data_IF_669947257773
#
_entry.id   IF_669947257773
#
_cell.length_a   1.000
_cell.length_b   1.000
_cell.length_c   1.000
_cell.angle_alpha   90.00
_cell.angle_beta   90.00
_cell.angle_gamma   90.00
#
_symmetry.space_group_name_H-M   'P 1'
#
loop_
_entity.id
_entity.type
_entity.pdbx_description
1 polymer ?
#
# COMPACT_ATOMS: atom_id res chain seq x y z
N UNK A 1 15.68 -1.66 -14.09
CA UNK A 1 15.39 -0.64 -13.66
C UNK A 1 15.38 -0.50 -11.79
N UNK A 2 14.89 0.96 -11.47
CA UNK A 2 14.63 0.70 -9.45
C UNK A 2 13.77 0.19 -9.46
N UNK A 3 13.56 -0.08 -8.07
CA UNK A 3 11.80 -0.72 -7.50
C UNK A 3 11.74 -0.48 -6.33
N UNK A 4 12.65 0.26 -5.52
CA UNK A 4 12.81 0.47 -3.92
C UNK A 4 12.97 2.43 -3.99
N UNK A 5 11.98 2.91 -3.61
CA UNK A 5 12.19 4.41 -3.47
C UNK A 5 11.80 4.27 -1.66
N UNK A 6 12.78 5.61 -1.11
CA UNK A 6 12.18 5.56 0.19
C UNK A 6 11.55 6.99 0.27
N UNK A 7 10.38 6.94 1.08
CA UNK A 7 9.82 8.32 1.42
C UNK A 7 9.85 8.29 2.66
N UNK A 8 10.03 9.80 2.40
CA UNK A 8 10.13 10.76 4.03
C UNK A 8 8.50 11.10 4.53
N UNK A 9 8.72 11.38 5.71
CA UNK A 9 7.41 12.01 6.31
C UNK A 9 7.98 13.32 6.84
N UNK A 10 7.68 14.45 6.19
CA UNK A 10 7.45 15.87 6.54
C UNK A 10 6.53 16.41 7.27
N UNK A 11 6.77 16.87 8.32
CA UNK A 11 4.98 17.34 9.03
C UNK A 11 5.65 19.11 9.03
N UNK A 12 4.39 19.61 8.38
CA UNK A 12 4.10 21.07 8.33
C UNK A 12 3.20 21.53 9.22
N UNK A 13 4.04 22.76 10.28
CA UNK A 13 2.78 23.08 10.97
C UNK A 13 2.41 24.64 10.59
N UNK A 14 1.28 24.44 10.32
CA UNK A 14 0.16 25.65 9.51
C UNK A 14 -0.29 26.18 10.69
N UNK A 15 -0.15 27.52 11.04
CA UNK A 15 -0.99 28.64 11.44
C UNK A 15 -1.68 29.36 10.95
N UNK A 16 -3.14 28.88 11.22
CA UNK A 16 -4.21 29.65 10.62
C UNK A 16 -4.98 31.03 11.12
N UNK A 17 -4.74 32.16 10.46
CA UNK A 17 -5.47 33.35 10.83
C UNK A 17 -7.06 33.65 10.48
N UNK A 18 -7.77 33.75 11.79
CA UNK A 18 -9.09 33.75 11.50
C UNK A 18 -9.20 35.00 11.05
N UNK A 19 -9.25 36.00 10.10
CA UNK A 19 -9.96 36.97 9.95
C UNK A 19 -9.15 38.17 10.26
N UNK A 20 -8.97 39.34 9.84
CA UNK A 20 -8.07 40.44 9.94
C UNK A 20 -7.78 40.97 11.86
N UNK A 21 -9.11 40.97 12.23
CA UNK A 21 -8.99 41.52 13.68
C UNK A 21 -9.42 40.08 15.00
N UNK A 22 -8.86 39.12 14.71
CA UNK A 22 -8.91 37.83 16.27
C UNK A 22 -7.47 37.34 16.01
N UNK A 23 -7.30 37.21 17.54
CA UNK A 23 -6.21 36.64 18.15
C UNK A 23 -5.86 35.17 17.51
N UNK A 24 -4.11 35.33 17.56
CA UNK A 24 -3.30 33.75 16.85
C UNK A 24 -4.48 32.62 17.67
N UNK A 25 -5.49 32.13 17.13
CA UNK A 25 -5.75 30.96 17.40
C UNK A 25 -4.21 29.86 17.64
N UNK A 26 -3.58 29.60 19.08
CA UNK A 26 -2.52 28.80 18.73
C UNK A 26 -3.11 27.00 19.15
N UNK A 27 -3.36 26.70 18.00
CA UNK A 27 -3.77 25.27 17.80
C UNK A 27 -2.89 25.00 16.91
N UNK A 28 -1.67 24.55 17.03
CA UNK A 28 -0.72 24.21 15.30
C UNK A 28 -1.37 22.98 14.82
N UNK A 29 -1.90 23.21 13.49
CA UNK A 29 -2.37 22.16 12.71
C UNK A 29 -1.54 21.17 11.92
N UNK A 30 -1.11 20.20 11.88
CA UNK A 30 0.12 19.62 11.30
C UNK A 30 0.00 18.59 10.10
N UNK A 31 0.48 19.20 9.36
CA UNK A 31 0.28 18.46 7.81
C UNK A 31 1.48 17.25 7.60
N UNK A 32 1.22 16.11 7.87
CA UNK A 32 2.24 15.30 6.79
C UNK A 32 2.19 15.15 5.43
N UNK A 33 2.92 15.18 4.65
CA UNK A 33 3.47 15.47 3.37
C UNK A 33 4.47 14.54 3.07
N UNK A 34 4.29 13.52 2.38
CA UNK A 34 5.03 12.45 2.03
C UNK A 34 6.13 13.12 0.44
N UNK A 35 7.55 12.61 1.19
CA UNK A 35 8.59 13.21 -0.14
C UNK A 35 8.65 11.95 -0.76
N UNK A 36 9.24 11.89 -1.66
CA UNK A 36 9.52 10.91 -2.82
C UNK A 36 9.85 11.20 -3.82
N UNK A 37 10.63 10.30 -4.84
CA UNK A 37 11.39 11.18 -5.91
C UNK A 37 10.21 10.75 -6.72
N UNK A 38 10.64 11.79 -8.01
CA UNK A 38 9.35 11.99 -9.23
C UNK A 38 9.34 10.65 -9.90
N UNK A 39 10.48 9.70 -10.61
CA UNK A 39 10.47 8.68 -11.15
C UNK A 39 9.34 8.04 -10.49
N UNK A 40 9.15 7.69 -8.99
CA UNK A 40 8.21 6.87 -8.22
C UNK A 40 6.99 7.36 -9.06
N UNK A 41 6.66 8.32 -8.89
CA UNK A 41 5.19 8.78 -9.13
C UNK A 41 4.79 8.58 -10.61
N UNK A 42 5.97 9.26 -11.54
CA UNK A 42 5.85 8.77 -13.09
C UNK A 42 5.96 7.08 -13.22
N UNK A 43 5.97 6.53 -12.65
CA UNK A 43 6.02 4.79 -12.60
C UNK A 43 4.68 4.19 -11.97
N UNK A 44 4.48 4.79 -10.85
CA UNK A 44 3.10 4.48 -10.06
C UNK A 44 1.74 5.00 -10.74
N UNK A 45 1.76 6.44 -11.55
CA UNK A 45 0.60 7.04 -12.46
C UNK A 45 0.94 5.92 -13.82
N UNK A 46 2.06 5.45 -14.68
CA UNK A 46 1.40 4.53 -15.27
C UNK A 46 1.16 2.94 -15.25
N UNK A 47 1.22 2.10 -13.87
CA UNK A 47 0.72 1.46 -13.47
C UNK A 47 -0.98 1.74 -12.86
N UNK A 48 -1.25 2.60 -12.28
CA UNK A 48 -2.80 2.97 -11.75
C UNK A 48 -3.57 3.69 -13.12
N UNK A 49 -3.04 4.15 -14.21
CA UNK A 49 -3.64 4.79 -14.60
C UNK A 49 -4.92 3.64 -15.63
N UNK A 50 -4.27 2.56 -15.74
CA UNK A 50 -5.59 1.61 -16.29
C UNK A 50 -6.84 1.29 -15.76
N UNK A 51 -6.85 2.06 -14.26
CA UNK A 51 -7.57 1.53 -13.25
C UNK A 51 -8.43 3.46 -12.81
N UNK A 52 -8.18 3.92 -14.02
CA UNK A 52 -8.23 5.14 -13.95
C UNK A 52 -8.24 5.96 -12.43
N UNK A 53 -6.70 5.26 -11.83
CA UNK A 53 -6.23 6.83 -10.75
C UNK A 53 -5.06 6.94 -10.59
N UNK A 54 -4.16 7.86 -10.03
CA UNK A 54 -3.07 8.58 -9.58
C UNK A 54 -2.71 8.22 -8.92
N UNK A 55 -1.01 8.04 -8.87
CA UNK A 55 -0.16 8.13 -7.44
C UNK A 55 -0.64 9.57 -6.68
N UNK A 56 -0.73 10.31 -7.40
CA UNK A 56 -0.96 11.62 -6.50
C UNK A 56 -2.66 12.16 -5.36
N UNK A 57 -3.44 10.79 -6.34
CA UNK A 57 -4.44 10.49 -5.56
C UNK A 57 -4.27 9.76 -4.46
N UNK A 58 -3.66 8.34 -4.65
CA UNK A 58 -3.20 7.60 -3.92
C UNK A 58 -2.61 8.39 -2.45
N UNK A 59 -1.49 9.20 -3.03
CA UNK A 59 -0.44 9.72 -1.82
C UNK A 59 -1.74 10.64 -1.18
N UNK A 60 -2.36 11.94 -1.59
CA UNK A 60 -3.47 12.48 -0.75
C UNK A 60 -4.54 11.67 0.30
N UNK A 61 -4.92 10.38 -0.11
CA UNK A 61 -5.75 9.48 0.61
C UNK A 61 -4.94 9.17 2.03
N UNK A 62 -3.81 8.60 1.51
CA UNK A 62 -2.65 8.20 2.89
C UNK A 62 -2.33 9.14 3.91
N UNK A 63 -2.11 10.55 3.31
CA UNK A 63 -1.58 11.73 3.85
C UNK A 63 -3.03 12.17 4.89
N UNK A 64 -3.69 12.28 4.26
CA UNK A 64 -4.98 12.30 4.98
C UNK A 64 -5.67 11.51 5.82
N UNK A 65 -5.43 9.85 6.30
CA UNK A 65 -4.92 9.34 6.78
C UNK A 65 -4.86 9.14 8.21
N UNK A 66 -3.35 9.56 7.92
CA UNK A 66 -2.42 10.06 8.54
C UNK A 66 -2.29 11.18 9.39
N UNK A 67 -3.06 12.29 8.98
CA UNK A 67 -3.77 13.69 9.22
C UNK A 67 -4.73 13.57 10.52
N UNK A 68 -5.19 12.42 9.76
CA UNK A 68 -6.80 12.20 11.08
C UNK A 68 -6.04 11.43 12.49
N UNK A 69 -5.07 10.57 12.53
CA UNK A 69 -4.65 9.75 12.77
C UNK A 69 -5.20 8.16 12.79
N UNK A 70 -6.03 8.30 11.79
CA UNK A 70 -6.57 6.91 11.31
C UNK A 70 -5.78 5.56 10.62
N UNK A 71 -4.26 5.90 10.60
CA UNK A 71 -3.58 5.24 10.17
C UNK A 71 -1.92 5.19 10.46
N UNK A 72 -1.20 5.04 11.00
CA UNK A 72 0.20 5.20 11.02
C UNK A 72 0.72 5.04 9.11
N UNK A 73 1.61 5.54 8.76
CA UNK A 73 2.27 5.02 7.31
C UNK A 73 3.32 3.83 8.08
N UNK A 74 2.61 3.07 7.14
CA UNK A 74 3.32 1.58 6.65
C UNK A 74 4.91 1.33 7.06
N UNK A 75 5.49 0.90 7.21
CA UNK A 75 7.14 0.25 7.00
C UNK A 75 7.69 0.10 5.57
N UNK A 76 6.24 -0.26 4.90
CA UNK A 76 6.73 -0.84 3.43
C UNK A 76 5.41 -0.72 2.87
N UNK A 77 5.30 -0.17 1.09
CA UNK A 77 3.77 -0.74 0.38
C UNK A 77 4.83 -1.18 -0.62
N UNK A 78 3.69 -2.38 -0.99
CA UNK A 78 4.22 -3.15 -2.26
C UNK A 78 3.52 -2.79 -2.77
N UNK A 79 3.54 -2.51 -4.81
CA UNK A 79 2.07 -1.90 -5.50
C UNK A 79 3.08 -3.33 -6.39
N UNK A 80 2.03 -4.12 -6.97
CA UNK A 80 2.07 -4.61 -8.07
C UNK A 80 2.23 -4.04 -9.63
N UNK A 81 2.45 -3.99 -10.45
CA UNK A 81 2.40 -3.60 -11.65
C UNK A 81 0.78 -4.26 -12.69
N UNK A 82 0.02 -4.65 -11.67
CA UNK A 82 -1.25 -5.19 -12.49
C UNK A 82 -2.01 -5.76 -10.65
N UNK A 83 -3.09 -5.79 -10.75
CA UNK A 83 -4.07 -6.40 -9.97
C UNK A 83 -4.51 -8.14 -9.96
N UNK A 84 -3.83 -8.85 -9.06
CA UNK A 84 -3.70 -10.49 -9.57
C UNK A 84 -5.19 -10.80 -8.51
N UNK A 85 -5.62 -12.13 -9.24
CA UNK A 85 -6.71 -12.49 -8.51
C UNK A 85 -6.11 -13.41 -7.56
N UNK A 86 -5.71 -12.89 -6.27
CA UNK A 86 -4.54 -13.73 -5.51
C UNK A 86 -4.86 -12.94 -4.31
N UNK A 87 -5.90 -12.70 -3.62
CA UNK A 87 -6.23 -12.26 -2.55
C UNK A 87 -6.52 -13.55 -1.42
N UNK A 88 -7.19 -14.33 -1.34
CA UNK A 88 -7.45 -15.40 -0.82
C UNK A 88 -6.38 -16.08 -0.43
N UNK A 89 -5.30 -16.49 -1.14
CA UNK A 89 -3.96 -16.82 -1.04
C UNK A 89 -3.01 -16.21 -0.02
N UNK A 90 -3.00 -14.56 -0.78
CA UNK A 90 -2.47 -13.98 0.33
C UNK A 90 -2.85 -13.76 1.94
N UNK A 91 -4.64 -13.56 2.01
CA UNK A 91 -4.82 -13.82 3.80
C UNK A 91 -4.75 -14.84 4.06
N UNK A 92 -5.07 -16.07 3.37
CA UNK A 92 -4.39 -17.48 3.98
C UNK A 92 -2.82 -17.46 4.48
N UNK A 93 -1.89 -16.84 3.61
CA UNK A 93 -0.20 -16.68 4.60
C UNK A 93 -0.40 -15.98 5.32
N UNK A 94 -0.71 -14.68 5.36
CA UNK A 94 -1.19 -13.80 6.64
C UNK A 94 -1.37 -14.34 7.76
N UNK A 95 -2.37 -14.96 7.84
CA UNK A 95 -3.08 -15.26 8.70
C UNK A 95 -3.96 -13.81 9.59
N UNK A 96 -3.20 -13.73 10.42
CA UNK A 96 -3.43 -12.66 11.84
C UNK A 96 -2.74 -12.03 11.69
N UNK A 97 -1.85 -11.70 10.90
CA UNK A 97 -0.70 -10.71 10.75
C UNK A 97 -1.34 -9.44 10.53
N UNK A 98 -1.08 -8.62 11.00
CA UNK A 98 -1.65 -7.31 10.37
C UNK A 98 -1.44 -6.28 9.53
N UNK A 99 -0.96 -7.07 8.22
CA UNK A 99 -0.75 -6.35 7.03
C UNK A 99 -2.09 -6.16 6.12
N UNK A 100 -2.43 -5.30 5.40
CA UNK A 100 -3.20 -4.86 5.11
C UNK A 100 -3.46 -5.47 3.71
N UNK A 101 -4.09 -4.96 2.67
CA UNK A 101 -4.16 -5.21 1.03
C UNK A 101 -5.00 -4.37 0.32
N UNK A 102 -4.67 -4.37 -0.85
CA UNK A 102 -6.00 -3.04 -1.63
C UNK A 102 -5.32 -3.79 -2.94
N UNK A 103 -6.35 -2.94 -3.71
CA UNK A 103 -6.32 -3.21 -5.32
C UNK A 103 -6.26 -1.73 -5.99
N UNK A 104 -5.84 -1.52 -7.23
CA UNK A 104 -5.55 0.01 -7.74
C UNK A 104 -6.64 0.89 -8.05
N UNK A 105 -7.75 -0.49 -8.16
CA UNK A 105 -8.82 0.95 -8.55
C UNK A 105 -10.16 0.93 -7.65
N UNK A 106 -9.42 0.47 -6.47
CA UNK A 106 -10.34 1.00 -4.88
C UNK A 106 -9.74 2.59 -5.34
N UNK A 107 -9.09 2.72 -5.87
CA UNK A 107 -7.95 4.20 -5.38
C UNK A 107 -9.61 5.12 -6.28
N UNK A 108 -10.40 4.60 -7.29
CA UNK A 108 -11.86 5.26 -7.68
C UNK A 108 -13.03 5.16 -7.27
N UNK A 109 -13.56 4.55 -6.30
CA UNK A 109 -14.65 3.93 -5.33
C UNK A 109 -15.27 2.69 -6.12
N UNK A 110 -14.31 2.13 -7.14
CA UNK A 110 -15.34 0.90 -7.61
C UNK A 110 -15.08 -1.01 -6.30
N UNK A 111 -15.91 -1.16 -6.09
CA UNK A 111 -15.85 -2.24 -5.27
C UNK A 111 -16.60 -3.92 -6.39
N UNK A 112 -15.73 -4.60 -6.34
CA UNK A 112 -16.25 -5.80 -7.17
C UNK A 112 -17.62 -6.60 -6.99
N UNK A 113 -18.03 -6.88 -8.01
CA UNK A 113 -19.45 -7.42 -8.02
C UNK A 113 -19.58 -8.69 -7.02
N UNK A 114 -18.10 -9.72 -6.83
CA UNK A 114 -17.97 -10.84 -6.64
C UNK A 114 -17.39 -10.63 -5.09
N UNK A 115 -17.42 -9.47 -4.74
CA UNK A 115 -17.29 -9.40 -3.17
C UNK A 115 -15.62 -9.82 -3.06
N UNK A 116 -14.86 -10.02 -3.84
CA UNK A 116 -13.24 -10.73 -3.57
C UNK A 116 -12.35 -9.38 -4.16
N UNK A 117 -11.65 -8.57 -3.85
CA UNK A 117 -11.34 -7.34 -4.34
C UNK A 117 -10.26 -8.20 -4.60
N UNK A 118 -8.93 -7.92 -5.78
CA UNK A 118 -7.94 -7.94 -6.21
C UNK A 118 -7.14 -7.81 -5.63
N UNK A 119 -5.51 -8.36 -5.97
CA UNK A 119 -4.56 -8.12 -5.14
C UNK A 119 -3.68 -7.00 -6.30
N UNK A 120 -3.46 -5.79 -6.12
CA UNK A 120 -2.82 -4.91 -6.76
C UNK A 120 -1.60 -3.88 -5.08
N UNK A 121 -1.97 -4.02 -4.20
CA UNK A 121 -0.89 -3.45 -3.31
C UNK A 121 -1.02 -3.90 -2.03
N UNK A 122 -0.48 -4.11 -1.60
CA UNK A 122 -0.14 -4.91 -0.16
C UNK A 122 0.87 -3.85 1.36
N UNK A 123 0.34 -3.79 1.99
CA UNK A 123 0.55 -2.50 2.94
C UNK A 123 1.28 -3.31 4.28
N UNK A 124 2.35 -3.41 4.46
CA UNK A 124 3.55 -3.57 5.56
C UNK A 124 4.02 -3.02 6.41
N UNK A 125 3.57 -3.41 7.56
CA UNK A 125 3.21 -2.45 8.81
C UNK A 125 4.71 -2.50 9.53
N UNK A 126 5.27 -3.86 9.86
CA UNK A 126 6.24 -3.66 10.56
C UNK A 126 7.04 -4.71 9.53
N UNK A 127 8.23 -4.82 9.39
CA UNK A 127 9.43 -6.01 9.01
C UNK A 127 9.66 -7.37 9.05
N UNK A 128 8.99 -7.43 10.28
CA UNK A 128 8.79 -8.65 11.01
C UNK A 128 7.29 -9.24 10.70
N UNK A 129 7.14 -8.35 10.29
CA UNK A 129 5.55 -9.07 9.31
C UNK A 129 5.57 -9.65 7.99
N UNK A 130 6.49 -8.93 7.10
CA UNK A 130 7.01 -9.40 5.60
C UNK A 130 7.64 -10.80 6.12
N UNK A 131 8.20 -10.99 7.07
CA UNK A 131 9.79 -12.18 7.05
C UNK A 131 8.81 -13.07 7.91
N UNK A 132 7.74 -12.75 8.21
CA UNK A 132 6.77 -14.66 9.06
C UNK A 132 5.70 -14.55 7.83
N UNK A 133 5.33 -13.77 6.63
CA UNK A 133 4.33 -13.60 5.36
C UNK A 133 5.09 -14.72 4.35
N UNK A 134 6.66 -14.44 3.94
CA UNK A 134 7.11 -14.91 3.38
C UNK A 134 7.28 -16.38 3.19
N UNK A 135 7.58 -16.56 4.64
CA UNK A 135 8.28 -18.20 4.80
C UNK A 135 6.69 -18.97 4.59
N UNK A 136 5.62 -18.42 4.03
CA UNK A 136 4.42 -19.26 3.90
C UNK A 136 4.41 -19.20 2.33
N UNK A 137 4.55 -17.84 1.64
CA UNK A 137 4.23 -17.53 0.01
C UNK A 137 5.58 -17.08 -0.76
N UNK A 138 5.24 -17.76 -1.87
CA UNK A 138 6.01 -17.27 -2.61
C UNK A 138 5.62 -15.59 -3.35
N UNK A 139 4.81 -15.37 -3.09
CA UNK A 139 4.15 -14.19 -3.48
C UNK A 139 4.87 -12.78 -2.95
N UNK A 140 5.34 -12.91 -2.21
CA UNK A 140 6.24 -11.81 -1.52
C UNK A 140 7.60 -11.63 -1.12
N UNK A 141 8.35 -13.01 -1.93
CA UNK A 141 9.92 -13.22 -2.05
C UNK A 141 10.59 -12.30 -2.38
N UNK A 142 10.34 -11.86 -3.69
CA UNK A 142 11.13 -11.12 -4.20
C UNK A 142 10.95 -9.62 -3.84
N UNK A 143 10.34 -9.22 -3.30
CA UNK A 143 9.83 -7.99 -1.76
C UNK A 143 10.49 -8.26 -0.94
N UNK A 144 10.86 -9.78 -0.33
CA UNK A 144 11.47 -10.39 0.72
C UNK A 144 13.17 -9.67 0.64
N UNK A 145 13.77 -10.14 -0.56
CA UNK A 145 14.87 -10.33 -0.66
C UNK A 145 15.34 -8.99 -1.02
N UNK A 146 15.10 -7.87 -1.61
CA UNK A 146 15.13 -6.81 -1.92
C UNK A 146 15.10 -5.44 -0.69
N UNK A 147 14.05 -5.94 0.41
CA UNK A 147 13.82 -5.05 1.34
C UNK A 147 14.40 -5.52 2.39
N UNK A 148 14.93 -7.22 2.85
CA UNK A 148 14.98 -8.14 4.09
C UNK A 148 16.20 -6.71 4.79
N UNK A 149 17.03 -5.70 3.73
CA UNK A 149 18.30 -4.97 4.12
C UNK A 149 17.88 -3.68 4.98
N UNK A 150 17.34 -3.52 4.33
CA UNK A 150 16.73 -1.49 4.25
C UNK A 150 15.90 -1.61 5.89
N UNK A 151 16.10 -0.31 6.24
CA UNK A 151 15.93 0.09 7.79
C UNK A 151 14.86 0.02 8.27
N UNK A 152 13.95 -0.55 9.26
CA UNK A 152 13.06 -0.47 9.67
C UNK A 152 12.44 0.92 10.27
N UNK A 153 13.46 1.55 10.20
CA UNK A 153 12.90 3.20 10.68
C UNK A 153 12.48 4.15 9.92
N UNK A 154 12.84 3.80 8.40
CA UNK A 154 12.39 3.99 7.02
C UNK A 154 11.17 4.00 6.79
N UNK A 155 10.12 4.46 5.47
CA UNK A 155 9.42 4.15 5.01
C UNK A 155 9.73 4.10 3.47
N UNK A 156 9.14 3.01 2.61
CA UNK A 156 9.68 2.08 1.45
C UNK A 156 7.96 2.06 0.83
N UNK A 157 8.33 2.19 -0.44
CA UNK A 157 7.53 2.05 -1.83
C UNK A 157 8.51 1.47 -2.69
N UNK A 158 7.66 -0.14 -2.48
CA UNK A 158 8.59 -1.21 -3.23
C UNK A 158 7.75 -1.56 -5.10
N UNK A 159 7.91 -1.56 -6.20
CA UNK A 159 7.06 -1.72 -7.00
C UNK A 159 7.73 -3.19 -7.66
N UNK A 160 7.02 -4.16 -7.39
CA UNK A 160 7.33 -5.62 -7.62
C UNK A 160 7.09 -6.35 -8.79
N UNK A 161 8.52 -6.89 -9.26
CA UNK A 161 8.37 -7.42 -10.77
C UNK A 161 7.01 -8.38 -10.74
N UNK A 162 6.70 -8.58 -12.21
CA UNK A 162 5.91 -8.91 -12.37
C UNK A 162 5.77 -10.79 -11.82
N UNK A 163 4.71 -11.38 -11.60
CA UNK A 163 4.79 -12.68 -10.78
C UNK A 163 4.62 -13.73 -12.26
N UNK A 164 5.49 -14.93 -12.13
CA UNK A 164 5.47 -15.92 -13.13
C UNK A 164 4.22 -16.56 -13.77
N UNK A 165 3.73 -16.18 -14.79
CA UNK A 165 2.19 -16.15 -15.83
C UNK A 165 1.76 -17.73 -15.00
N UNK A 166 2.81 -18.70 -14.99
CA UNK A 166 2.98 -20.24 -14.77
C UNK A 166 2.09 -20.02 -13.11
N UNK A 167 2.89 -19.35 -11.71
CA UNK A 167 2.56 -19.50 -11.30
C UNK A 167 0.97 -19.10 -11.03
N UNK A 168 0.96 -17.99 -10.87
CA UNK A 168 -0.31 -16.89 -11.04
C UNK A 168 -1.91 -17.76 -11.17
N UNK A 169 -1.35 -18.40 -12.99
CA UNK A 169 -2.27 -19.18 -12.86
C UNK A 169 -2.77 -20.73 -12.29
N UNK A 170 -1.76 -21.31 -11.74
CA UNK A 170 -1.64 -22.01 -11.07
C UNK A 170 -2.64 -21.65 -9.48
N UNK A 171 -2.36 -20.80 -9.11
CA UNK A 171 -2.96 -20.59 -7.89
C UNK A 171 -4.82 -19.44 -7.96
N UNK A 172 -4.71 -18.49 -8.97
CA UNK A 172 -5.71 -18.09 -9.13
C UNK A 172 -6.87 -18.84 -9.43
N UNK A 173 -7.15 -19.77 -9.60
CA UNK A 173 -7.80 -21.15 -9.77
C UNK A 173 -8.34 -21.79 -8.10
N UNK A 174 -9.33 -21.31 -7.72
CA UNK A 174 -9.47 -21.26 -6.16
C UNK A 174 -9.21 -20.26 -5.36
N UNK A 175 -8.95 -19.92 -5.77
CA UNK A 175 -8.31 -18.36 -4.88
C UNK A 175 -9.60 -17.60 -3.85
N UNK A 176 -10.55 -17.55 -4.85
CA UNK A 176 -11.69 -17.10 -4.62
C UNK A 176 -12.66 -17.67 -3.17
N UNK A 177 -12.49 -19.13 -3.43
CA UNK A 177 -13.07 -19.85 -2.36
C UNK A 177 -12.06 -20.03 -1.03
N UNK A 178 -10.83 -19.52 -1.47
CA UNK A 178 -10.09 -19.44 -0.38
C UNK A 178 -10.33 -18.08 0.47
N UNK A 179 -10.27 -16.87 -0.28
CA UNK A 179 -10.50 -15.80 -0.17
C UNK A 179 -11.89 -16.05 0.96
N UNK A 180 -12.85 -16.38 0.60
CA UNK A 180 -14.07 -16.37 1.12
C UNK A 180 -14.22 -17.55 2.65
N UNK A 181 -13.60 -18.39 2.84
CA UNK A 181 -13.30 -19.42 3.55
C UNK A 181 -12.81 -18.69 4.73
N UNK A 182 -12.05 -17.65 4.44
CA UNK A 182 -10.94 -17.18 5.35
C UNK A 182 -11.49 -15.93 5.85
N UNK A 183 -13.22 -15.20 5.39
CA UNK A 183 -13.56 -13.70 5.81
C UNK A 183 -15.18 -14.53 6.62
N UNK A 184 -15.40 -15.22 5.86
CA UNK A 184 -17.02 -15.87 6.34
C UNK A 184 -16.74 -17.01 7.24
N UNK A 185 -16.17 -17.29 8.30
CA UNK A 185 -16.07 -18.10 9.08
C UNK A 185 -16.80 -17.57 10.40
#
# INVERSE_FOLDING_TARGET
MRRIYEVTIQNFVVYARKGPEQEWQHKPTYYPQLIYENELEERLDAIMKPYHCSFGRWITLAENDIRNGKREFSWAYIFFERDYQLAGHFVSARGDIPMLFSSHWLCAGNVPLDGVPPLGQIFVQEKSDLEKVVAKTALLQSAWEDLKDLSETRHWIYIAPPLSEQWVAEHEAGDRELFLQMYYQ
#
